data_IF_260122449592
#
_entry.id   IF_260122449592
#
_cell.length_a   1.000
_cell.length_b   1.000
_cell.length_c   1.000
_cell.angle_alpha   90.00
_cell.angle_beta   90.00
_cell.angle_gamma   90.00
#
_symmetry.space_group_name_H-M   'P 1'
#
loop_
_entity.id
_entity.type
_entity.pdbx_description
1 polymer ?
#
# COMPACT_ATOMS: atom_id res chain seq x y z
N UNK A 1 -1.39 -10.71 -3.37
CA UNK A 1 -0.29 -9.48 -2.56
C UNK A 1 0.09 -8.38 -3.78
N UNK A 2 0.02 -7.21 -3.09
CA UNK A 2 -0.08 -5.99 -3.93
C UNK A 2 1.20 -5.30 -3.14
N UNK A 3 2.33 -4.86 -3.62
CA UNK A 3 3.00 -4.02 -2.79
C UNK A 3 3.11 -2.83 -3.10
N UNK A 4 3.48 -1.62 -2.60
CA UNK A 4 3.63 -0.24 -3.16
C UNK A 4 2.54 0.15 -4.25
N UNK A 5 2.34 0.87 -5.54
CA UNK A 5 1.56 0.97 -6.04
C UNK A 5 0.78 0.05 -6.81
N UNK A 6 1.24 -1.21 -6.98
CA UNK A 6 0.64 -2.89 -7.42
C UNK A 6 -0.45 -3.03 -6.80
N UNK A 7 -0.75 -2.56 -5.06
CA UNK A 7 -1.93 -2.62 -4.53
C UNK A 7 -3.20 -2.31 -5.21
N UNK A 8 -3.11 -0.99 -5.85
CA UNK A 8 -4.10 -0.80 -6.91
C UNK A 8 -4.79 -2.20 -7.87
N UNK A 9 -3.79 -2.95 -8.90
CA UNK A 9 -3.99 -3.72 -9.49
C UNK A 9 -4.63 -4.39 -8.82
N UNK A 10 -4.49 -5.16 -7.57
CA UNK A 10 -5.02 -5.97 -7.08
C UNK A 10 -6.91 -5.60 -6.40
N UNK A 11 -6.86 -4.31 -6.02
CA UNK A 11 -7.92 -3.64 -6.18
C UNK A 11 -8.84 -4.08 -7.32
N UNK A 12 -8.47 -3.63 -8.33
CA UNK A 12 -9.22 -3.44 -9.34
C UNK A 12 -9.84 -5.07 -9.40
N UNK A 13 -8.85 -6.69 -9.63
CA UNK A 13 -10.24 -7.88 -8.88
C UNK A 13 -11.64 -7.72 -8.46
N UNK A 14 -10.73 -7.07 -7.45
CA UNK A 14 -12.57 -6.62 -6.77
C UNK A 14 -13.20 -5.97 -7.00
N UNK A 15 -12.73 -4.93 -7.80
CA UNK A 15 -13.77 -4.05 -7.87
C UNK A 15 -14.22 -3.72 -8.73
N UNK A 16 -14.15 -4.85 -10.19
CA UNK A 16 -14.77 -4.98 -11.48
C UNK A 16 -14.54 -6.64 -11.21
N UNK A 17 -16.06 -6.95 -10.90
CA UNK A 17 -16.00 -8.50 -10.95
C UNK A 17 -16.63 -9.10 -12.74
N UNK A 18 -17.11 -8.25 -13.24
CA UNK A 18 -17.56 -8.27 -15.02
C UNK A 18 -15.87 -8.17 -16.04
N UNK A 19 -15.08 -7.80 -15.33
CA UNK A 19 -13.49 -7.74 -15.98
C UNK A 19 -13.12 -9.42 -16.03
N UNK A 20 -13.94 -10.61 -15.21
CA UNK A 20 -13.84 -11.82 -15.52
C UNK A 20 -14.98 -12.51 -15.48
N UNK A 21 -14.92 -14.19 -15.94
CA UNK A 21 -16.10 -14.99 -15.96
C UNK A 21 -15.94 -15.01 -14.43
N UNK A 22 -17.40 -15.48 -14.18
CA UNK A 22 -17.89 -15.35 -12.61
C UNK A 22 -17.63 -17.18 -12.18
N UNK A 23 -17.12 -18.24 -12.75
CA UNK A 23 -16.40 -19.30 -12.81
C UNK A 23 -15.20 -19.15 -12.08
N UNK A 24 -14.28 -18.46 -12.84
CA UNK A 24 -13.39 -18.20 -11.81
C UNK A 24 -13.49 -17.33 -10.54
N UNK A 25 -14.09 -16.63 -10.06
CA UNK A 25 -14.62 -16.40 -8.52
C UNK A 25 -15.00 -16.98 -7.73
N UNK A 26 -15.85 -18.34 -8.35
CA UNK A 26 -16.58 -19.84 -7.79
C UNK A 26 -15.14 -20.43 -7.47
N UNK A 27 -14.44 -20.97 -7.86
CA UNK A 27 -13.04 -21.66 -8.08
C UNK A 27 -12.25 -20.82 -6.99
N UNK A 28 -11.95 -19.80 -6.96
CA UNK A 28 -11.48 -19.09 -6.08
C UNK A 28 -11.32 -18.75 -4.57
N UNK A 29 -12.78 -18.62 -4.72
CA UNK A 29 -13.59 -18.08 -3.21
C UNK A 29 -13.47 -19.71 -2.07
N UNK A 30 -12.90 -21.10 -2.12
CA UNK A 30 -12.61 -21.73 -1.12
C UNK A 30 -11.18 -21.65 -0.89
N UNK A 31 -10.42 -21.06 -1.46
CA UNK A 31 -9.18 -20.66 -1.29
C UNK A 31 -8.30 -19.92 -1.09
N UNK A 32 -9.25 -18.23 -1.86
CA UNK A 32 -8.57 -16.88 -1.50
C UNK A 32 -9.18 -16.71 0.09
N UNK A 33 -8.87 -16.71 0.90
CA UNK A 33 -8.93 -16.00 1.65
C UNK A 33 -8.67 -14.67 2.37
N UNK A 34 -7.56 -13.84 1.79
CA UNK A 34 -7.27 -12.69 2.39
C UNK A 34 -5.99 -12.64 1.02
N UNK A 35 -5.99 -11.01 0.56
CA UNK A 35 -5.38 -10.06 -0.05
C UNK A 35 -4.11 -9.46 0.79
N UNK A 36 -3.05 -9.56 0.32
CA UNK A 36 -2.22 -8.69 1.13
C UNK A 36 -1.48 -7.10 0.68
N UNK A 37 -2.20 -5.91 1.50
CA UNK A 37 -2.18 -4.76 0.57
C UNK A 37 -0.42 -4.40 1.35
N UNK A 38 0.62 -4.28 0.97
CA UNK A 38 1.79 -3.68 1.42
C UNK A 38 2.60 -2.66 1.12
N UNK A 39 3.05 -1.81 2.10
CA UNK A 39 2.97 -0.66 2.24
C UNK A 39 2.66 -0.19 0.83
N UNK A 40 1.17 0.40 0.70
CA UNK A 40 0.40 1.67 -0.60
C UNK A 40 0.39 2.42 -0.03
N UNK A 41 1.06 3.61 -0.96
CA UNK A 41 0.98 4.98 -0.69
C UNK A 41 -0.22 5.49 -1.63
N UNK A 42 -1.15 6.63 -0.83
CA UNK A 42 -2.28 7.13 -0.76
C UNK A 42 -2.70 7.33 -2.32
N UNK A 43 -1.20 7.72 -2.92
CA UNK A 43 -2.08 7.48 -4.66
C UNK A 43 -2.44 6.16 -5.02
N UNK A 44 -2.31 4.67 -4.21
CA UNK A 44 -2.98 3.76 -4.94
C UNK A 44 -4.30 3.41 -4.96
N UNK A 45 -4.98 4.06 -3.82
CA UNK A 45 -6.15 4.24 -3.60
C UNK A 45 -6.65 5.12 -3.79
N UNK A 46 -6.15 6.10 -4.84
CA UNK A 46 -6.62 7.69 -5.15
C UNK A 46 -7.18 8.48 -4.18
N UNK A 47 -6.72 8.83 -3.22
CA UNK A 47 -6.51 9.54 -1.85
C UNK A 47 -6.20 10.65 -2.35
N UNK A 48 -7.12 11.89 -1.68
CA UNK A 48 -6.30 13.66 -1.47
C UNK A 48 -5.54 13.67 -0.57
N UNK A 49 -5.17 14.89 -1.04
CA UNK A 49 -4.21 15.40 0.47
C UNK A 49 -4.99 16.61 0.77
N UNK A 50 -4.66 16.57 2.11
CA UNK A 50 -5.86 17.42 2.89
C UNK A 50 -5.53 19.13 2.62
N UNK A 51 -4.41 19.12 1.81
CA UNK A 51 -4.01 20.67 1.63
C UNK A 51 -3.56 21.34 3.03
N UNK A 52 -3.47 20.80 4.15
CA UNK A 52 -2.84 21.49 5.15
C UNK A 52 -1.26 21.84 5.46
N UNK A 53 -0.96 21.13 4.36
CA UNK A 53 0.93 21.06 4.31
C UNK A 53 1.42 21.28 2.97
N UNK A 54 2.26 21.63 2.46
CA UNK A 54 3.02 21.29 1.15
C UNK A 54 3.99 20.58 1.96
N UNK A 55 3.89 19.16 0.95
CA UNK A 55 5.13 18.42 1.48
C UNK A 55 6.33 18.15 0.19
N UNK A 56 7.31 17.42 0.81
CA UNK A 56 8.17 16.98 -0.32
C UNK A 56 7.91 15.96 -1.16
N UNK A 57 7.96 16.48 -2.51
CA UNK A 57 7.53 15.24 -3.74
C UNK A 57 8.56 15.25 -4.66
N UNK A 58 9.89 14.22 -4.95
CA UNK A 58 10.16 14.22 -5.75
C UNK A 58 10.23 14.41 -6.99
N UNK A 59 9.14 14.00 -7.24
CA UNK A 59 8.26 13.99 -8.73
C UNK A 59 8.13 15.38 -9.13
N UNK A 60 7.85 16.48 -8.22
CA UNK A 60 7.37 17.48 -8.29
C UNK A 60 8.88 18.45 -8.59
N UNK A 61 10.11 18.10 -7.46
CA UNK A 61 10.64 18.98 -7.31
C UNK A 61 11.61 20.43 -8.28
N UNK A 62 11.67 21.37 -8.65
CA UNK A 62 11.49 22.23 -9.55
C UNK A 62 13.45 22.37 -9.70
N UNK A 63 13.89 22.12 -8.66
CA UNK A 63 15.43 21.65 -8.24
C UNK A 63 16.00 21.00 -9.47
N UNK A 64 15.37 19.66 -10.03
CA UNK A 64 15.57 18.77 -10.53
C UNK A 64 15.25 18.38 -11.58
N UNK A 65 16.40 18.63 -12.44
CA UNK A 65 16.49 19.48 -14.00
C UNK A 65 16.27 17.77 -14.93
N UNK A 66 16.67 17.07 -14.81
CA UNK A 66 16.72 15.74 -15.66
C UNK A 66 15.76 14.75 -15.08
N UNK A 67 14.99 13.46 -15.95
CA UNK A 67 14.65 12.50 -15.31
C UNK A 67 15.53 11.76 -14.94
N UNK A 68 16.99 11.42 -15.17
CA UNK A 68 17.75 10.31 -14.35
C UNK A 68 18.18 10.45 -13.18
N UNK A 69 18.45 12.35 -13.08
CA UNK A 69 18.34 12.69 -11.77
C UNK A 69 17.30 12.32 -10.81
N UNK A 70 15.78 12.90 -11.26
CA UNK A 70 14.95 12.55 -10.59
C UNK A 70 14.56 10.83 -10.06
N UNK A 71 14.53 10.14 -10.83
CA UNK A 71 15.03 8.94 -10.31
C UNK A 71 15.93 8.25 -9.48
N UNK A 72 16.91 8.87 -9.78
CA UNK A 72 17.99 8.18 -8.43
C UNK A 72 17.93 9.24 -6.64
N UNK A 73 17.30 10.62 -7.64
CA UNK A 73 17.14 10.86 -6.08
C UNK A 73 15.43 10.40 -5.67
N UNK A 74 14.42 9.92 -5.97
CA UNK A 74 13.38 9.08 -6.05
C UNK A 74 13.83 7.97 -5.05
N UNK A 75 14.62 7.36 -5.60
CA UNK A 75 15.63 5.77 -4.99
C UNK A 75 15.76 6.24 -3.43
N UNK A 76 16.40 6.95 -3.13
CA UNK A 76 16.63 7.64 -1.76
C UNK A 76 15.74 7.88 -1.14
N UNK A 77 14.77 8.55 -1.54
CA UNK A 77 13.81 9.39 -0.89
C UNK A 77 12.69 7.54 -0.39
N UNK A 78 11.91 7.64 -1.55
CA UNK A 78 11.32 6.24 -1.22
C UNK A 78 12.16 4.98 -0.47
N UNK A 79 13.41 4.36 -0.34
CA UNK A 79 13.89 3.41 0.76
C UNK A 79 14.66 4.31 2.10
N UNK A 80 14.42 5.63 2.08
CA UNK A 80 14.80 5.92 3.27
C UNK A 80 14.11 5.74 5.10
N UNK A 81 14.73 6.10 5.87
CA UNK A 81 14.10 5.55 7.20
C UNK A 81 13.38 6.67 7.81
N UNK A 82 12.17 7.32 8.02
CA UNK A 82 11.61 8.45 8.51
C UNK A 82 10.67 8.05 9.82
N UNK A 83 11.50 9.22 10.47
CA UNK A 83 10.80 9.70 11.81
C UNK A 83 9.50 10.26 12.10
N UNK A 84 8.36 9.84 11.94
CA UNK A 84 6.96 10.27 11.92
C UNK A 84 6.75 11.09 13.42
N UNK A 85 6.34 11.77 13.63
CA UNK A 85 6.35 12.95 14.73
C UNK A 85 4.83 12.30 15.45
N UNK A 86 3.72 12.45 14.90
CA UNK A 86 2.30 11.72 15.43
C UNK A 86 1.52 11.44 13.98
N UNK A 87 1.52 9.90 13.65
CA UNK A 87 0.86 9.33 13.33
C UNK A 87 -0.14 9.19 13.58
N UNK A 88 -0.74 9.44 15.13
CA UNK A 88 -2.02 8.79 15.07
C UNK A 88 -3.01 10.24 15.17
N UNK A 89 -2.75 11.26 15.26
CA UNK A 89 -3.20 12.63 15.08
C UNK A 89 -4.05 12.35 13.60
N UNK A 90 -3.86 11.65 12.93
CA UNK A 90 -4.36 11.29 11.81
C UNK A 90 -4.76 12.39 10.50
N UNK A 91 -3.99 13.38 11.08
CA UNK A 91 -3.62 14.73 9.64
C UNK A 91 -1.68 14.50 9.40
N UNK A 92 -1.82 14.99 8.45
CA UNK A 92 -0.35 14.99 7.42
C UNK A 92 0.21 16.09 8.10
N UNK A 93 0.25 16.80 9.39
CA UNK A 93 1.28 17.48 9.84
C UNK A 93 1.91 16.70 10.97
N UNK A 94 1.25 15.54 11.23
CA UNK A 94 2.50 14.49 12.16
C UNK A 94 3.39 13.52 11.13
N UNK A 95 3.70 14.36 9.51
CA UNK A 95 4.61 13.11 9.35
C UNK A 95 5.92 13.95 8.72
N UNK A 96 7.07 12.80 8.81
CA UNK A 96 8.32 13.40 8.11
C UNK A 96 8.41 13.61 6.80
N UNK A 97 8.62 14.88 6.13
CA UNK A 97 9.02 15.27 4.72
C UNK A 97 10.42 14.99 4.40
N UNK A 98 11.53 15.45 5.09
CA UNK A 98 13.05 15.42 4.64
C UNK A 98 12.85 14.62 3.51
N UNK A 99 13.63 14.85 2.70
CA UNK A 99 14.48 15.11 1.07
C UNK A 99 14.81 13.44 1.31
N UNK A 100 15.26 13.00 2.33
CA UNK A 100 16.25 11.50 2.32
C UNK A 100 16.37 11.85 3.94
N UNK A 101 16.46 10.68 4.63
CA UNK A 101 17.33 10.25 6.01
C UNK A 101 18.64 9.70 5.35
N UNK A 102 18.84 9.77 7.23
CA UNK A 102 20.72 9.51 7.33
C UNK A 102 20.88 7.99 6.43
N UNK A 103 19.76 7.21 6.47
CA UNK A 103 19.72 5.48 6.31
C UNK A 103 18.77 5.37 5.10
N UNK A 104 18.87 4.53 4.05
CA UNK A 104 18.09 4.37 2.83
C UNK A 104 18.30 2.85 3.06
N UNK A 105 18.07 1.96 2.53
CA UNK A 105 17.89 0.16 1.86
C UNK A 105 18.87 0.30 0.79
N UNK A 106 18.50 1.31 0.05
CA UNK A 106 19.71 0.94 -1.10
C UNK A 106 21.24 1.36 -0.90
N UNK A 107 21.39 2.24 0.33
CA UNK A 107 22.54 2.57 1.01
C UNK A 107 23.75 1.38 0.49
N UNK A 108 23.01 0.17 1.18
CA UNK A 108 24.05 -1.18 1.00
C UNK A 108 23.72 -2.32 -0.51
N UNK A 109 23.24 -1.62 -1.48
CA UNK A 109 23.23 -2.47 -2.70
C UNK A 109 24.16 -1.87 -3.38
N UNK A 110 24.49 -2.94 -4.24
CA UNK A 110 26.09 -2.50 -5.26
C UNK A 110 25.05 -2.22 -6.83
N UNK A 111 25.47 -1.39 -7.51
CA UNK A 111 25.43 -1.15 -8.58
C UNK A 111 24.64 -2.19 -9.31
N UNK A 112 25.04 -3.29 -9.25
CA UNK A 112 24.63 -4.58 -10.09
C UNK A 112 23.57 -5.18 -9.39
N UNK A 113 23.53 -5.03 -8.34
CA UNK A 113 22.21 -5.72 -7.60
C UNK A 113 20.96 -4.25 -7.51
N UNK A 114 21.02 -3.33 -7.66
CA UNK A 114 20.40 -2.04 -8.01
C UNK A 114 19.74 -2.22 -9.76
N UNK A 115 20.60 -2.66 -10.43
CA UNK A 115 20.07 -3.15 -11.78
C UNK A 115 18.91 -4.15 -12.07
N UNK A 116 19.58 -5.02 -11.05
CA UNK A 116 18.57 -6.59 -11.12
C UNK A 116 16.95 -5.94 -10.21
N UNK A 117 16.85 -5.14 -9.64
CA UNK A 117 15.81 -4.52 -8.86
C UNK A 117 14.43 -3.90 -9.60
N UNK A 118 15.47 -3.24 -10.75
CA UNK A 118 14.51 -2.27 -10.96
C UNK A 118 14.86 -1.92 -12.46
N UNK A 119 13.24 -1.27 -13.48
CA UNK A 119 13.53 -0.83 -14.72
C UNK A 119 13.13 0.23 -14.76
N UNK A 120 13.61 1.30 -15.24
CA UNK A 120 12.92 2.33 -15.48
C UNK A 120 11.88 2.66 -16.54
N UNK A 121 11.86 2.22 -17.73
CA UNK A 121 11.15 2.51 -19.00
C UNK A 121 10.01 1.07 -18.85
N UNK A 122 9.87 -0.15 -18.01
CA UNK A 122 8.90 -0.55 -17.72
C UNK A 122 8.10 0.49 -16.54
N UNK A 123 8.42 1.02 -15.34
CA UNK A 123 7.52 1.91 -14.34
C UNK A 123 6.94 3.18 -15.55
N UNK A 124 7.61 3.65 -16.68
CA UNK A 124 6.74 4.50 -17.62
C UNK A 124 5.99 4.16 -18.06
N UNK A 125 6.07 3.13 -18.50
CA UNK A 125 5.01 2.64 -19.37
C UNK A 125 3.75 1.83 -18.93
N UNK A 126 4.11 1.70 -17.76
CA UNK A 126 2.72 0.73 -16.52
C UNK A 126 2.36 1.34 -15.90
N UNK A 127 2.95 2.31 -14.91
CA UNK A 127 2.17 2.60 -13.67
C UNK A 127 2.21 3.74 -13.35
N UNK A 128 3.08 4.45 -14.11
CA UNK A 128 3.39 6.36 -13.76
C UNK A 128 2.04 7.12 -14.20
N UNK A 129 1.52 6.05 -15.45
CA UNK A 129 0.15 7.03 -15.31
C UNK A 129 -1.31 6.64 -14.79
N UNK A 130 -0.98 5.94 -13.87
CA UNK A 130 -1.86 5.43 -12.53
C UNK A 130 -1.52 6.80 -11.32
N UNK A 131 -0.80 7.28 -11.26
CA UNK A 131 -0.48 8.46 -10.14
C UNK A 131 -0.89 9.55 -10.60
N UNK A 132 -1.29 9.80 -12.00
CA UNK A 132 -1.47 11.34 -12.38
C UNK A 132 -2.75 11.23 -12.69
N UNK A 133 -3.16 12.36 -12.55
CA UNK A 133 -4.55 12.64 -13.24
C UNK A 133 -4.58 12.57 -15.03
N UNK A 134 -5.84 12.36 -15.31
CA UNK A 134 -7.12 12.10 -14.14
C UNK A 134 -7.68 10.83 -13.55
N UNK A 135 -6.45 9.79 -14.30
CA UNK A 135 -6.27 7.89 -13.56
C UNK A 135 -6.78 8.05 -11.99
N UNK A 136 -6.05 8.86 -11.16
CA UNK A 136 -6.84 9.17 -9.70
C UNK A 136 -8.02 8.88 -9.47
N UNK A 137 -8.78 9.49 -10.21
CA UNK A 137 -9.84 9.40 -9.83
C UNK A 137 -10.80 8.21 -9.95
N UNK A 138 -10.04 7.48 -11.35
CA UNK A 138 -10.63 6.18 -11.64
C UNK A 138 -10.12 5.13 -10.44
N UNK A 139 -8.85 5.53 -10.03
CA UNK A 139 -8.03 4.21 -8.93
C UNK A 139 -8.93 4.64 -7.43
N UNK A 140 -9.52 5.69 -6.96
CA UNK A 140 -10.32 6.26 -6.13
C UNK A 140 -11.37 5.31 -6.34
N UNK A 141 -12.24 5.54 -7.33
CA UNK A 141 -13.50 4.50 -7.80
C UNK A 141 -13.27 3.32 -7.51
N UNK A 142 -12.21 2.72 -7.92
CA UNK A 142 -11.86 1.34 -8.15
C UNK A 142 -11.40 1.21 -6.44
N UNK A 143 -10.70 1.50 -5.66
CA UNK A 143 -10.58 1.31 -4.36
C UNK A 143 -11.72 1.26 -3.34
N UNK A 144 -12.59 2.52 -3.96
CA UNK A 144 -14.07 2.35 -2.76
C UNK A 144 -14.72 1.04 -3.29
N UNK A 145 -14.81 0.79 -4.26
CA UNK A 145 -15.90 -0.53 -4.49
C UNK A 145 -14.79 -1.84 -4.16
N UNK A 146 -13.59 -1.79 -4.23
CA UNK A 146 -12.73 -3.16 -3.66
C UNK A 146 -12.95 -2.98 -2.31
N UNK A 147 -13.20 -2.33 -1.08
CA UNK A 147 -12.81 -2.16 -0.20
C UNK A 147 -14.26 -2.05 0.65
N UNK A 148 -14.87 -0.56 0.38
CA UNK A 148 -15.71 -0.13 1.18
C UNK A 148 -17.35 -0.33 0.25
N UNK A 149 -17.65 -1.29 -0.76
CA UNK A 149 -18.64 -1.14 -1.35
C UNK A 149 -19.30 -2.68 -0.60
N UNK A 150 -20.41 -2.07 0.25
CA UNK A 150 -21.13 -3.60 0.38
C UNK A 150 -21.76 -4.80 -0.08
N UNK A 151 -22.30 -4.18 -0.70
CA UNK A 151 -22.95 -5.07 -2.21
C UNK A 151 -21.79 -6.33 -2.46
N UNK A 152 -20.40 -5.71 -3.40
CA UNK A 152 -19.48 -6.57 -3.71
C UNK A 152 -18.92 -7.42 -2.68
N UNK A 153 -18.41 -6.57 -1.45
CA UNK A 153 -18.30 -7.73 -0.25
C UNK A 153 -18.88 -8.58 0.36
N UNK A 154 -20.17 -8.99 -0.01
CA UNK A 154 -21.13 -9.90 -0.04
C UNK A 154 -21.29 -10.43 -1.20
N UNK A 155 -20.85 -10.47 -2.04
CA UNK A 155 -20.74 -11.00 -3.58
C UNK A 155 -20.11 -11.57 -4.28
N UNK A 156 -18.70 -10.77 -3.64
CA UNK A 156 -17.94 -11.10 -4.93
C UNK A 156 -16.64 -11.54 -3.34
N UNK A 157 -16.51 -12.86 -3.79
CA UNK A 157 -15.40 -13.40 -3.11
C UNK A 157 -15.77 -12.93 -1.44
N UNK A 158 -17.11 -12.96 -0.43
CA UNK A 158 -17.66 -12.89 1.16
C UNK A 158 -16.68 -13.28 1.98
N UNK A 159 -15.85 -14.19 1.74
CA UNK A 159 -14.39 -14.62 2.83
C UNK A 159 -13.47 -14.05 2.97
N UNK A 160 -13.27 -13.29 1.93
CA UNK A 160 -11.70 -12.19 1.86
C UNK A 160 -11.83 -11.61 2.30
N UNK A 161 -10.78 -11.13 3.60
CA UNK A 161 -10.40 -10.42 3.51
C UNK A 161 -9.37 -9.56 3.49
N UNK A 162 -8.84 -8.36 4.05
CA UNK A 162 -7.85 -7.60 3.52
C UNK A 162 -6.68 -7.27 4.58
N UNK A 163 -5.31 -7.63 4.27
CA UNK A 163 -4.42 -7.47 5.41
C UNK A 163 -3.55 -6.23 5.30
N UNK A 164 -4.12 -5.02 5.39
CA UNK A 164 -2.89 -3.76 5.55
C UNK A 164 -1.61 -3.72 6.33
N UNK A 165 -0.67 -4.41 5.51
CA UNK A 165 0.94 -4.06 5.99
C UNK A 165 1.32 -2.76 5.55
N UNK A 166 1.74 -2.43 6.79
CA UNK A 166 2.38 -0.71 7.22
C UNK A 166 3.86 -0.90 8.12
N UNK A 167 4.81 0.09 6.91
CA UNK A 167 5.98 -0.09 7.73
C UNK A 167 6.18 1.14 7.78
N UNK A 168 6.19 1.48 9.49
CA UNK A 168 6.24 2.44 9.96
C UNK A 168 7.17 3.80 9.93
N UNK A 169 8.49 3.13 9.41
CA UNK A 169 9.46 4.71 9.21
C UNK A 169 9.46 4.52 7.65
N UNK A 170 8.16 4.04 7.05
CA UNK A 170 7.93 4.53 5.15
C UNK A 170 8.04 6.00 5.02
N UNK A 171 8.03 6.52 3.56
CA UNK A 171 7.70 7.88 3.20
C UNK A 171 6.54 8.34 3.48
N UNK A 172 6.35 9.58 3.48
CA UNK A 172 4.73 10.10 3.95
C UNK A 172 3.75 9.33 2.84
N UNK A 173 3.95 9.17 1.87
CA UNK A 173 2.70 8.76 0.53
C UNK A 173 2.18 7.58 1.18
N UNK A 174 3.15 6.86 1.83
CA UNK A 174 2.58 5.12 2.39
C UNK A 174 1.62 5.85 3.79
N UNK A 175 2.12 6.34 4.49
CA UNK A 175 1.75 6.20 5.85
C UNK A 175 0.27 7.35 5.57
N UNK A 176 0.19 8.57 4.65
CA UNK A 176 -0.78 8.73 4.54
C UNK A 176 -2.02 8.04 3.96
N UNK A 177 -1.54 6.84 2.94
CA UNK A 177 -2.32 5.89 2.84
C UNK A 177 -3.12 5.15 4.05
N UNK A 178 -2.09 4.33 4.59
CA UNK A 178 -3.05 3.97 6.02
C UNK A 178 -3.72 5.07 6.79
N UNK A 179 -3.14 6.27 6.95
CA UNK A 179 -4.07 6.73 8.01
C UNK A 179 -5.36 7.12 7.59
N UNK A 180 -5.52 7.33 5.83
CA UNK A 180 -6.77 7.31 5.33
C UNK A 180 -7.52 6.22 5.17
N UNK A 181 -6.70 5.01 4.67
CA UNK A 181 -7.49 4.13 4.95
C UNK A 181 -8.54 3.44 5.85
N UNK A 182 -7.63 3.27 7.36
CA UNK A 182 -7.87 3.43 8.43
C UNK A 182 -9.32 4.39 8.63
N UNK A 183 -8.95 5.72 8.78
CA UNK A 183 -10.10 6.27 9.13
C UNK A 183 -11.01 6.07 8.15
N UNK A 184 -11.25 5.87 7.17
CA UNK A 184 -12.52 5.46 6.27
C UNK A 184 -12.50 4.30 6.62
N UNK A 185 -12.28 3.46 6.54
CA UNK A 185 -12.79 1.98 7.34
C UNK A 185 -12.97 2.05 8.82
N UNK A 186 -12.91 2.63 9.57
CA UNK A 186 -13.38 3.11 10.96
C UNK A 186 -14.41 3.40 10.85
N UNK A 187 -14.69 4.94 10.24
CA UNK A 187 -16.15 5.74 9.67
C UNK A 187 -17.12 4.60 8.95
N UNK A 188 -16.62 3.25 8.06
CA UNK A 188 -17.85 2.74 8.26
C UNK A 188 -18.26 1.68 8.48
N UNK A 189 -17.37 1.19 9.83
CA UNK A 189 -17.61 -0.21 10.45
C UNK A 189 -18.63 0.87 11.48
N UNK A 190 -18.40 2.26 12.15
CA UNK A 190 -19.03 3.18 13.01
C UNK A 190 -20.56 3.09 12.71
N UNK A 191 -20.82 3.18 10.99
CA UNK A 191 -22.02 3.54 10.73
C UNK A 191 -22.66 1.92 10.62
N UNK A 192 -22.15 0.72 11.42
CA UNK A 192 -22.80 -0.52 11.14
C UNK A 192 -22.85 -1.09 9.31
N UNK A 193 -22.15 -0.85 8.64
CA UNK A 193 -22.24 -0.97 7.40
C UNK A 193 -21.22 -2.20 7.10
N UNK A 194 -21.38 -3.26 6.44
CA UNK A 194 -20.59 -4.35 6.09
C UNK A 194 -19.67 -4.61 5.03
N UNK A 195 -18.53 -3.20 5.17
CA UNK A 195 -17.76 -3.50 4.54
C UNK A 195 -16.58 -4.96 4.54
N UNK A 196 -15.86 -4.85 3.20
CA UNK A 196 -14.69 -6.09 3.62
C UNK A 196 -13.77 -5.80 4.76
N UNK A 197 -13.57 -6.44 5.68
CA UNK A 197 -13.10 -6.66 6.82
C UNK A 197 -11.28 -6.23 6.34
N UNK A 198 -11.20 -5.27 7.10
CA UNK A 198 -9.72 -4.90 7.36
C UNK A 198 -8.98 -4.95 7.99
N UNK A 199 -8.02 -5.66 8.25
CA UNK A 199 -6.88 -5.42 9.73
C UNK A 199 -5.86 -4.97 9.09
N UNK A 200 -4.66 -4.55 9.99
CA UNK A 200 -3.65 -3.55 10.05
C UNK A 200 -2.42 -4.61 10.81
N UNK A 201 -1.58 -4.53 10.11
CA UNK A 201 -0.38 -5.10 10.72
C UNK A 201 0.72 -3.82 10.15
N UNK A 202 1.28 -3.86 11.28
CA UNK A 202 2.54 -2.34 11.85
C UNK A 202 4.25 -3.22 12.23
N UNK A 203 4.63 -2.43 10.86
CA UNK A 203 6.38 -3.25 11.33
C UNK A 203 7.13 -2.08 11.62
N UNK A 204 7.19 -2.20 12.93
CA UNK A 204 7.48 -0.70 13.51
C UNK A 204 9.06 0.23 13.04
N UNK A 205 9.88 -1.30 12.53
CA UNK A 205 11.06 -0.25 12.42
C UNK A 205 11.09 -0.40 10.45
N UNK A 206 10.43 -0.90 10.00
CA UNK A 206 10.64 -0.81 8.68
C UNK A 206 10.10 0.46 7.90
N UNK A 207 10.94 0.58 6.73
CA UNK A 207 10.51 1.42 5.56
C UNK A 207 9.93 0.30 4.67
N UNK A 208 9.84 1.21 3.35
CA UNK A 208 9.12 1.00 2.14
C UNK A 208 9.63 -0.20 1.56
N UNK A 209 11.20 -0.73 1.75
CA UNK A 209 11.84 -1.82 1.46
C UNK A 209 12.22 -2.94 2.09
N UNK A 210 11.20 -2.66 3.05
CA UNK A 210 11.82 -4.15 4.33
C UNK A 210 11.11 -5.62 3.93
N UNK A 211 12.41 -6.72 3.83
CA UNK A 211 12.01 -8.26 3.66
C UNK A 211 10.93 -8.21 4.99
N UNK A 212 10.12 -9.20 4.30
CA UNK A 212 8.93 -9.72 5.74
C UNK A 212 9.89 -11.09 6.19
N UNK A 213 10.71 -11.52 5.64
CA UNK A 213 11.73 -12.83 6.02
C UNK A 213 12.40 -12.61 6.89
N UNK A 214 12.97 -11.40 7.26
CA UNK A 214 13.87 -11.00 8.37
C UNK A 214 12.90 -10.60 9.77
N UNK A 215 11.66 -10.51 9.23
CA UNK A 215 10.72 -10.11 10.98
C UNK A 215 9.63 -11.07 10.85
N UNK A 216 9.38 -12.11 10.33
CA UNK A 216 7.82 -12.92 10.23
C UNK A 216 8.42 -13.74 11.17
N UNK A 217 9.32 -14.39 12.04
CA UNK A 217 9.24 -15.09 12.82
C UNK A 217 8.75 -14.31 14.17
N UNK A 218 8.51 -12.76 13.97
CA UNK A 218 7.63 -12.24 15.40
C UNK A 218 6.53 -11.70 14.99
N UNK A 219 6.15 -11.56 13.59
CA UNK A 219 5.05 -11.14 13.04
C UNK A 219 3.65 -12.21 13.18
N UNK A 220 4.14 -13.41 12.80
CA UNK A 220 3.11 -14.82 12.60
C UNK A 220 2.85 -15.15 14.14
N UNK A 221 3.52 -14.95 15.76
CA UNK A 221 3.17 -14.80 16.48
C UNK A 221 2.20 -14.17 17.23
N UNK A 222 2.43 -12.61 16.70
CA UNK A 222 1.09 -11.83 17.14
C UNK A 222 -0.24 -11.74 16.55
N UNK A 223 -0.18 -12.12 15.24
CA UNK A 223 -1.49 -12.27 14.69
C UNK A 223 -2.06 -13.83 14.87
N UNK A 224 -1.60 -15.08 15.58
CA UNK A 224 -2.24 -16.17 15.54
C UNK A 224 -2.43 -17.19 14.44
N UNK A 225 -1.24 -16.73 13.25
CA UNK A 225 -1.86 -16.96 11.90
C UNK A 225 -1.54 -18.67 11.90
N UNK A 226 -1.23 -19.30 12.72
CA UNK A 226 -1.29 -20.60 13.17
C UNK A 226 -2.12 -21.43 13.89
N UNK A 227 -3.25 -21.19 13.65
CA UNK A 227 -4.01 -22.06 15.04
C UNK A 227 -3.97 -23.48 14.29
N UNK A 228 -3.76 -24.27 15.11
CA UNK A 228 -3.98 -25.31 15.55
C UNK A 228 -4.89 -26.45 14.06
N UNK A 229 -3.59 -27.19 13.10
CA UNK A 229 -4.24 -28.12 12.58
C UNK A 229 -4.13 -29.46 13.43
N UNK A 230 -5.38 -29.63 14.12
CA UNK A 230 -5.39 -30.79 15.11
C UNK A 230 -4.99 -32.07 14.01
N UNK A 231 -4.16 -32.88 14.89
CA UNK A 231 -3.58 -34.25 14.23
C UNK A 231 -5.15 -35.36 14.40
N UNK A 232 -5.49 -35.70 12.73
CA UNK A 232 -6.44 -36.56 13.26
C UNK A 232 -5.58 -37.71 13.11
N UNK A 233 -5.37 -38.62 14.65
CA UNK A 233 -5.53 -39.83 15.25
C UNK A 233 -5.94 -40.22 16.28
#
# INVERSE_FOLDING_TARGET
MGWSIGVATVLALLAHPQAMPKEYYSQLDPYLRSIVMYDPPYFAFGYELDGEVDPYNPWTDPNIKTHEERYRIFQYWVSSYYDHLDITSGSMSGLDYRHRTEQASIDSMSPEELSLMYEEAAAVRAELHMVLPPMQSTVNAQAKRALFDESLAQTVLPELQVVHIVCMRTHWHCMWGHIQTRKKYEAHVARGEKVRLISSVQIPQGNHFVSLISEIEDVIEVTGFLGTLGSPA
#
